data_IF_479618235569
#
_entry.id   IF_479618235569
#
_cell.length_a   1.000
_cell.length_b   1.000
_cell.length_c   1.000
_cell.angle_alpha   90.00
_cell.angle_beta   90.00
_cell.angle_gamma   90.00
#
_symmetry.space_group_name_H-M   'P 1'
#
loop_
_entity.id
_entity.type
_entity.pdbx_description
1 polymer ?
#
# COMPACT_ATOMS: atom_id res chain seq x y z
N UNK A 1 -16.04 45.34 -64.59
CA UNK A 1 -16.50 46.92 -64.48
C UNK A 1 -17.23 46.10 -62.66
N UNK A 2 -16.86 46.48 -61.49
CA UNK A 2 -17.61 46.61 -59.91
C UNK A 2 -19.14 46.03 -60.41
N UNK A 3 -19.55 45.93 -58.93
CA UNK A 3 -19.24 45.76 -57.50
C UNK A 3 -19.70 44.59 -56.92
N UNK A 4 -18.62 44.05 -56.01
CA UNK A 4 -18.83 43.91 -54.45
C UNK A 4 -19.92 44.35 -54.05
N UNK A 5 -20.51 43.38 -53.20
CA UNK A 5 -21.45 43.56 -52.16
C UNK A 5 -20.41 41.89 -50.97
N UNK A 6 -20.56 43.31 -49.66
CA UNK A 6 -20.21 42.88 -48.68
C UNK A 6 -20.73 42.49 -47.34
N UNK A 7 -20.61 42.28 -46.27
CA UNK A 7 -20.63 41.71 -45.21
C UNK A 7 -22.00 40.53 -44.53
N UNK A 8 -21.24 39.65 -44.33
CA UNK A 8 -21.51 39.51 -42.78
C UNK A 8 -22.35 38.79 -42.31
N UNK A 9 -22.09 37.91 -41.64
CA UNK A 9 -22.52 37.00 -40.13
C UNK A 9 -22.23 35.35 -39.95
N UNK A 10 -21.26 35.27 -39.16
CA UNK A 10 -21.81 34.33 -37.88
C UNK A 10 -22.49 32.82 -38.07
N UNK A 11 -21.58 31.96 -37.28
CA UNK A 11 -22.78 30.79 -36.73
C UNK A 11 -23.11 29.92 -37.77
N UNK A 12 -22.81 28.13 -37.90
CA UNK A 12 -22.57 27.42 -36.65
C UNK A 12 -22.12 26.06 -37.52
N UNK A 13 -21.83 25.27 -36.56
CA UNK A 13 -22.36 24.33 -35.47
C UNK A 13 -21.17 23.77 -35.22
N UNK A 14 -20.28 23.72 -33.77
CA UNK A 14 -18.98 22.89 -33.65
C UNK A 14 -19.64 21.59 -33.79
N UNK A 15 -19.34 20.60 -34.39
CA UNK A 15 -19.14 19.16 -34.49
C UNK A 15 -19.00 18.39 -33.14
N UNK A 16 -19.43 18.51 -32.23
CA UNK A 16 -19.48 17.65 -30.66
C UNK A 16 -19.06 16.53 -31.18
N UNK A 17 -18.12 15.98 -30.58
CA UNK A 17 -17.78 14.50 -30.42
C UNK A 17 -18.40 14.31 -28.77
N UNK A 18 -19.53 14.38 -28.70
CA UNK A 18 -20.35 13.39 -27.69
C UNK A 18 -19.76 12.04 -27.62
N UNK A 19 -18.73 12.13 -27.26
CA UNK A 19 -18.19 10.69 -26.71
C UNK A 19 -18.93 10.44 -25.56
N UNK A 20 -20.26 9.70 -25.54
CA UNK A 20 -20.95 9.85 -24.19
C UNK A 20 -20.02 8.07 -23.96
N UNK A 21 -18.94 8.11 -23.47
CA UNK A 21 -18.31 6.80 -22.77
C UNK A 21 -19.23 6.09 -21.94
N UNK A 22 -19.95 5.26 -22.50
CA UNK A 22 -20.97 4.01 -21.77
C UNK A 22 -19.60 3.95 -20.49
N UNK A 23 -19.81 5.12 -19.50
CA UNK A 23 -18.99 4.73 -17.97
C UNK A 23 -19.39 3.22 -17.51
N UNK A 24 -18.32 2.21 -18.10
CA UNK A 24 -18.31 0.66 -17.29
C UNK A 24 -18.43 1.07 -16.18
N UNK A 25 -18.89 0.48 -14.75
CA UNK A 25 -18.96 0.46 -13.23
C UNK A 25 -18.08 -0.92 -13.46
N UNK A 26 -16.88 -0.39 -11.98
CA UNK A 26 -16.54 -1.72 -11.40
C UNK A 26 -16.72 -2.66 -11.37
N UNK A 27 -18.41 -3.10 -11.18
CA UNK A 27 -18.91 -4.10 -11.21
C UNK A 27 -19.11 -4.59 -12.54
N UNK A 28 -19.20 -3.93 -13.71
CA UNK A 28 -19.13 -4.19 -14.99
C UNK A 28 -18.11 -4.81 -15.36
N UNK A 29 -16.77 -4.31 -15.04
CA UNK A 29 -15.74 -4.10 -15.57
C UNK A 29 -15.17 -5.59 -15.41
N UNK A 30 -15.43 -6.30 -13.96
CA UNK A 30 -15.27 -7.13 -12.95
C UNK A 30 -15.93 -8.24 -14.03
N UNK A 31 -17.26 -8.43 -14.14
CA UNK A 31 -17.49 -9.25 -14.20
C UNK A 31 -17.04 -10.10 -15.86
N UNK A 32 -17.14 -8.53 -16.75
CA UNK A 32 -16.66 -8.80 -18.23
C UNK A 32 -15.02 -9.36 -17.89
N UNK A 33 -14.60 -9.26 -17.32
CA UNK A 33 -13.32 -9.98 -17.27
C UNK A 33 -13.21 -11.28 -16.54
N UNK A 34 -14.14 -11.53 -15.72
CA UNK A 34 -14.21 -13.01 -14.96
C UNK A 34 -14.92 -13.64 -16.31
N UNK A 35 -15.70 -13.19 -16.91
CA UNK A 35 -16.68 -14.08 -17.63
C UNK A 35 -15.99 -14.51 -19.49
N UNK A 36 -14.80 -13.94 -19.35
CA UNK A 36 -13.51 -13.66 -20.97
C UNK A 36 -12.50 -14.34 -19.80
N UNK A 37 -12.76 -15.01 -18.50
CA UNK A 37 -11.47 -15.38 -18.07
C UNK A 37 -10.46 -14.73 -17.97
N UNK A 38 -10.30 -13.48 -17.59
CA UNK A 38 -9.28 -12.75 -17.46
C UNK A 38 -9.48 -11.76 -16.64
N UNK A 39 -8.15 -10.79 -16.50
CA UNK A 39 -7.86 -9.48 -15.71
C UNK A 39 -8.15 -8.50 -16.53
N UNK A 40 -9.29 -7.32 -15.79
CA UNK A 40 -9.50 -5.76 -16.56
C UNK A 40 -8.49 -5.37 -16.53
N UNK A 41 -7.68 -4.66 -17.99
CA UNK A 41 -6.72 -3.87 -17.79
C UNK A 41 -6.95 -2.12 -17.04
N UNK A 42 -5.65 -2.55 -16.69
CA UNK A 42 -5.59 -1.03 -15.47
C UNK A 42 -6.31 -1.68 -14.31
N UNK A 43 -6.46 -2.30 -13.45
CA UNK A 43 -7.09 -3.28 -12.46
C UNK A 43 -5.94 -2.48 -11.55
N UNK A 44 -6.36 -2.20 -10.32
CA UNK A 44 -5.84 -1.80 -9.43
C UNK A 44 -6.43 -2.40 -7.57
N UNK A 45 -5.92 -2.87 -6.88
CA UNK A 45 -6.83 -3.21 -5.35
C UNK A 45 -5.42 -2.62 -4.63
N UNK A 46 -6.40 -2.19 -3.32
CA UNK A 46 -5.53 -1.80 -2.39
C UNK A 46 -6.61 -2.93 -0.80
N UNK A 47 -6.00 -3.35 -0.31
CA UNK A 47 -6.25 -4.19 0.82
C UNK A 47 -5.67 -3.55 2.05
N UNK A 48 -6.26 -2.75 2.93
CA UNK A 48 -5.75 -1.88 3.82
C UNK A 48 -6.61 -2.33 5.48
N UNK A 49 -6.22 -3.53 6.33
CA UNK A 49 -6.83 -3.53 8.11
C UNK A 49 -5.41 -2.88 8.61
N UNK A 50 -4.53 -2.18 8.47
CA UNK A 50 -3.43 -1.64 9.17
C UNK A 50 -3.88 -0.51 10.33
N UNK A 51 -3.62 -0.59 11.38
CA UNK A 51 -3.57 0.14 12.69
C UNK A 51 -2.66 0.93 13.43
N UNK A 52 -2.69 2.15 13.88
CA UNK A 52 -1.60 2.28 14.92
C UNK A 52 -1.30 1.44 16.08
N UNK A 53 -2.46 1.09 16.74
CA UNK A 53 -2.40 0.47 17.71
C UNK A 53 -2.05 -0.94 17.68
N UNK A 54 -2.65 -1.74 16.80
CA UNK A 54 -2.41 -2.89 17.00
C UNK A 54 -1.69 -3.60 15.52
N UNK A 55 -0.83 -3.00 14.53
CA UNK A 55 -0.11 -3.04 13.55
C UNK A 55 -1.26 -3.24 12.24
N UNK A 56 -0.81 -4.52 11.66
CA UNK A 56 -2.13 -4.84 10.04
C UNK A 56 -1.17 -5.10 8.95
N UNK A 57 -1.76 -5.42 7.76
CA UNK A 57 -1.12 -5.34 6.79
C UNK A 57 -2.14 -4.26 5.71
N UNK A 58 -1.25 -4.44 4.78
CA UNK A 58 -1.73 -3.41 3.94
C UNK A 58 -1.10 -3.99 2.34
N UNK A 59 -1.89 -4.51 1.60
CA UNK A 59 -1.87 -5.56 0.31
C UNK A 59 -1.93 -4.88 -0.98
N UNK A 60 -1.15 -4.24 -1.71
CA UNK A 60 -1.26 -3.87 -2.97
C UNK A 60 -1.62 -4.35 -4.17
N UNK A 61 -2.10 -4.30 -5.19
CA UNK A 61 -1.99 -5.10 -6.54
C UNK A 61 -2.03 -3.95 -7.64
N UNK A 62 -0.46 -3.53 -8.36
CA UNK A 62 -0.58 -2.69 -9.16
C UNK A 62 -1.54 -2.81 -10.35
N UNK A 63 -1.58 -1.74 -11.14
CA UNK A 63 -2.41 -2.03 -12.40
C UNK A 63 -1.45 -3.49 -13.95
N UNK A 64 0.08 -3.64 -13.21
CA UNK A 64 1.01 -4.38 -14.15
C UNK A 64 0.59 -5.48 -13.46
N UNK A 65 0.06 -5.82 -12.24
CA UNK A 65 0.07 -7.22 -11.52
C UNK A 65 0.90 -7.58 -10.95
N UNK A 66 1.69 -6.50 -10.19
CA UNK A 66 2.31 -6.65 -9.04
C UNK A 66 1.64 -6.68 -7.75
N UNK A 67 1.82 -7.65 -7.16
CA UNK A 67 1.40 -7.85 -5.74
C UNK A 67 2.52 -7.18 -4.40
N UNK A 68 2.22 -6.04 -3.74
CA UNK A 68 3.00 -6.04 -2.96
C UNK A 68 1.88 -5.89 -1.25
N UNK A 69 2.71 -6.98 -0.59
CA UNK A 69 2.13 -6.95 1.11
C UNK A 69 3.36 -6.18 2.09
N UNK A 70 2.60 -5.01 2.98
CA UNK A 70 3.49 -4.71 3.76
C UNK A 70 2.63 -5.03 5.18
N UNK A 71 3.76 -5.09 5.96
CA UNK A 71 3.09 -5.89 7.88
C UNK A 71 3.48 -4.98 8.18
N UNK A 72 2.92 -3.85 9.45
CA UNK A 72 3.01 -3.21 10.17
C UNK A 72 3.00 -3.85 11.90
N UNK A 73 4.31 -3.25 12.41
CA UNK A 73 4.07 -3.51 13.85
C UNK A 73 3.38 -2.38 14.73
N UNK A 74 2.58 -3.12 15.65
CA UNK A 74 1.71 -2.17 16.68
C UNK A 74 2.87 -1.25 17.24
N UNK A 75 2.33 0.21 16.92
CA UNK A 75 2.67 1.27 17.49
C UNK A 75 2.17 1.89 19.05
N UNK A 76 2.44 1.47 19.85
CA UNK A 76 2.10 2.17 20.96
C UNK A 76 2.05 3.79 21.43
N UNK A 77 1.84 4.48 20.25
CA UNK A 77 1.64 6.33 20.57
C UNK A 77 2.42 6.66 18.89
N UNK A 78 3.54 6.02 18.36
CA UNK A 78 3.92 6.30 17.34
C UNK A 78 3.41 6.16 15.86
N UNK A 79 4.38 6.38 15.17
CA UNK A 79 4.14 6.02 13.57
C UNK A 79 4.34 4.31 13.14
N UNK A 80 3.53 3.95 12.32
CA UNK A 80 3.20 2.27 12.33
C UNK A 80 4.55 2.53 11.59
N UNK A 81 5.65 1.18 11.95
CA UNK A 81 6.86 0.85 11.55
C UNK A 81 6.82 -0.37 10.41
N UNK A 82 6.81 -0.41 8.94
CA UNK A 82 6.77 -1.83 8.46
C UNK A 82 7.85 -2.54 9.06
N UNK A 83 7.73 -3.92 9.18
CA UNK A 83 8.04 -5.25 9.87
C UNK A 83 9.17 -5.74 8.78
N UNK A 84 8.17 -5.90 7.45
CA UNK A 84 8.35 -6.79 6.37
C UNK A 84 7.57 -6.42 4.87
N UNK A 85 8.60 -6.49 3.77
CA UNK A 85 7.67 -6.08 2.64
C UNK A 85 7.81 -6.74 1.71
N UNK A 86 7.25 -7.76 1.03
CA UNK A 86 7.10 -8.26 0.53
C UNK A 86 6.37 -8.37 -0.78
N UNK A 87 7.31 -8.33 -2.26
CA UNK A 87 6.03 -7.81 -3.94
C UNK A 87 7.42 -8.67 -4.80
N UNK A 88 6.45 -8.58 -5.64
CA UNK A 88 6.51 -9.92 -6.86
C UNK A 88 5.06 -9.70 -7.88
N UNK A 89 5.55 -10.29 -8.83
CA UNK A 89 4.17 -10.39 -10.04
C UNK A 89 3.30 -11.95 -9.92
N UNK A 90 2.17 -11.46 -9.82
CA UNK A 90 0.79 -12.23 -10.23
C UNK A 90 0.75 -12.82 -11.27
N UNK A 91 1.11 -13.85 -11.47
CA UNK A 91 0.39 -15.08 -12.60
C UNK A 91 -0.86 -14.64 -12.98
N UNK A 92 -0.64 -14.79 -14.32
CA UNK A 92 -2.12 -14.17 -15.01
C UNK A 92 -2.88 -15.20 -14.24
N UNK A 93 -2.50 -16.68 -13.84
CA UNK A 93 -3.89 -16.95 -13.39
C UNK A 93 -4.53 -16.76 -12.05
N UNK A 94 -2.67 -16.08 -11.51
CA UNK A 94 -3.60 -15.45 -9.80
C UNK A 94 -4.26 -14.44 -9.68
N UNK A 95 -4.35 -13.71 -11.09
CA UNK A 95 -5.00 -12.40 -11.34
C UNK A 95 -6.89 -12.97 -11.44
N UNK A 96 -6.57 -13.80 -12.35
CA UNK A 96 -8.15 -14.29 -12.64
C UNK A 96 -8.56 -15.23 -11.47
N UNK A 97 -8.10 -15.72 -10.65
CA UNK A 97 -8.62 -16.31 -9.48
C UNK A 97 -9.35 -15.29 -8.74
N UNK A 98 -8.37 -13.59 -8.28
CA UNK A 98 -8.67 -12.66 -7.54
C UNK A 98 -9.68 -12.09 -8.24
N UNK A 99 -9.79 -11.87 -9.28
CA UNK A 99 -10.93 -11.42 -10.38
C UNK A 99 -12.00 -12.72 -9.97
N UNK A 100 -12.16 -13.77 -10.01
CA UNK A 100 -13.50 -14.34 -9.53
C UNK A 100 -13.80 -14.11 -8.11
N UNK A 101 -12.89 -14.11 -7.25
CA UNK A 101 -13.09 -13.94 -6.12
C UNK A 101 -13.89 -12.73 -5.77
N UNK A 102 -13.62 -11.58 -5.92
CA UNK A 102 -14.36 -9.98 -5.91
C UNK A 102 -15.45 -9.87 -6.33
N UNK A 103 -15.73 -10.94 -7.83
CA UNK A 103 -16.89 -11.15 -8.34
C UNK A 103 -18.07 -11.89 -7.64
N UNK A 104 -17.47 -12.84 -6.41
CA UNK A 104 -18.39 -13.81 -5.85
C UNK A 104 -18.47 -12.68 -4.99
N UNK A 105 -17.49 -12.45 -3.94
CA UNK A 105 -18.20 -11.69 -2.82
C UNK A 105 -18.62 -10.09 -3.15
N UNK A 106 -19.14 -9.37 -4.48
CA UNK A 106 -19.34 -8.38 -5.20
C UNK A 106 -18.84 -7.48 -4.43
N UNK A 107 -16.87 -7.26 -4.67
CA UNK A 107 -16.52 -6.25 -3.69
C UNK A 107 -16.61 -4.59 -4.05
N UNK A 108 -17.68 -4.18 -4.77
CA UNK A 108 -18.29 -3.07 -5.28
C UNK A 108 -19.10 -3.00 -4.79
N UNK A 109 -19.76 -3.22 -3.85
CA UNK A 109 -21.62 -3.11 -3.06
C UNK A 109 -20.90 -3.37 -1.68
N UNK A 110 -20.80 -2.15 -1.18
CA UNK A 110 -20.84 -2.55 0.64
C UNK A 110 -22.32 -3.05 1.51
N UNK A 111 -21.58 -3.84 2.67
CA UNK A 111 -22.92 -4.66 3.26
C UNK A 111 -23.39 -3.70 3.97
N UNK A 112 -24.72 -3.44 4.43
CA UNK A 112 -24.78 -2.90 5.69
C UNK A 112 -24.59 -3.41 7.03
N UNK A 113 -23.91 -2.30 7.56
CA UNK A 113 -22.57 -2.64 8.84
C UNK A 113 -23.69 -2.02 9.72
N UNK A 114 -23.35 -2.45 11.24
CA UNK A 114 -23.77 -1.28 12.39
C UNK A 114 -22.87 0.12 12.29
N UNK A 115 -23.69 0.74 12.62
CA UNK A 115 -22.71 2.58 12.89
C UNK A 115 -21.91 2.57 13.72
N UNK A 116 -21.79 1.52 14.79
CA UNK A 116 -20.50 1.93 15.88
C UNK A 116 -20.21 0.24 16.20
N UNK A 117 -18.70 0.10 16.20
CA UNK A 117 -18.08 -1.24 16.67
C UNK A 117 -17.37 -0.57 17.99
N UNK A 118 -17.41 -1.82 18.87
CA UNK A 118 -16.45 -1.44 19.80
C UNK A 118 -15.02 -1.23 19.61
N UNK A 119 -14.69 -1.61 18.52
CA UNK A 119 -13.26 -1.24 18.16
C UNK A 119 -13.69 -0.17 16.39
N UNK A 120 -12.76 0.56 16.84
CA UNK A 120 -13.33 2.19 15.70
C UNK A 120 -12.33 1.32 14.23
N UNK A 121 -10.75 0.17 14.52
CA UNK A 121 -10.40 -0.29 13.05
C UNK A 121 -11.57 -1.05 12.10
N UNK A 122 -10.84 -0.44 10.93
CA UNK A 122 -11.69 -1.59 10.14
C UNK A 122 -10.84 -1.58 9.03
N UNK A 123 -11.09 -3.02 8.56
CA UNK A 123 -10.75 -3.11 6.91
C UNK A 123 -11.34 -2.38 5.78
N UNK A 124 -10.22 -2.15 4.94
CA UNK A 124 -10.58 -1.43 3.58
C UNK A 124 -10.52 -1.85 2.33
N UNK A 125 -11.31 -2.10 1.58
CA UNK A 125 -11.02 -2.73 0.07
C UNK A 125 -10.89 -1.67 -0.97
N UNK A 126 -10.00 -0.89 -1.36
CA UNK A 126 -10.43 0.01 -2.49
C UNK A 126 -10.16 -0.82 -4.00
N UNK A 127 -10.95 -0.73 -5.48
CA UNK A 127 -10.61 -1.33 -6.15
C UNK A 127 -10.84 0.19 -6.95
N UNK A 128 -9.81 -0.15 -8.53
CA UNK A 128 -9.91 0.50 -9.32
C UNK A 128 -9.65 -0.14 -10.77
N UNK A 129 -10.85 0.33 -11.45
CA UNK A 129 -10.78 -0.21 -12.79
C UNK A 129 -10.60 0.97 -14.23
N UNK A 130 -9.43 1.43 -14.75
CA UNK A 130 -9.72 2.49 -15.45
C UNK A 130 -9.80 3.68 -14.85
N UNK A 131 -10.86 4.97 -15.00
CA UNK A 131 -11.50 6.10 -14.06
C UNK A 131 -11.76 5.64 -12.91
N UNK A 132 -12.96 4.05 -12.92
CA UNK A 132 -13.64 4.17 -11.97
C UNK A 132 -13.48 3.21 -10.57
N UNK A 133 -14.13 3.88 -9.58
CA UNK A 133 -13.71 3.53 -8.06
C UNK A 133 -14.71 2.74 -7.52
N UNK A 134 -14.42 1.67 -6.88
CA UNK A 134 -15.28 1.33 -5.38
C UNK A 134 -14.37 1.37 -4.35
N UNK A 135 -14.96 1.23 -3.21
CA UNK A 135 -14.27 1.07 -1.88
C UNK A 135 -15.34 0.21 -0.70
N UNK A 136 -15.18 -0.73 -0.56
CA UNK A 136 -15.75 -1.23 0.77
C UNK A 136 -15.16 -1.45 2.23
N UNK A 137 -15.60 -1.75 3.30
CA UNK A 137 -14.99 -1.51 4.44
C UNK A 137 -15.82 -2.43 5.19
N UNK A 138 -14.85 -3.43 6.07
CA UNK A 138 -15.84 -4.32 7.46
C UNK A 138 -14.96 -3.52 8.85
N UNK A 139 -15.80 -3.57 9.99
CA UNK A 139 -15.14 -3.53 11.20
C UNK A 139 -13.96 -4.78 11.14
N UNK A 140 -13.20 -4.44 11.91
CA UNK A 140 -12.35 -5.48 12.44
C UNK A 140 -12.30 -6.49 13.26
N UNK A 141 -13.26 -6.13 14.08
CA UNK A 141 -13.74 -7.43 14.85
C UNK A 141 -15.11 -8.04 14.33
N UNK A 142 -15.47 -7.50 13.17
CA UNK A 142 -16.98 -8.17 12.38
C UNK A 142 -16.07 -9.27 11.29
N UNK A 143 -14.98 -9.16 10.66
CA UNK A 143 -14.00 -9.77 9.90
C UNK A 143 -14.43 -11.31 9.56
N UNK A 144 -14.16 -11.91 10.55
CA UNK A 144 -14.62 -13.45 11.01
C UNK A 144 -16.18 -13.90 10.47
N UNK A 145 -17.04 -12.91 10.92
CA UNK A 145 -18.25 -13.55 10.64
C UNK A 145 -18.59 -12.80 9.76
N UNK A 146 -18.27 -11.72 9.01
CA UNK A 146 -18.63 -11.86 7.41
C UNK A 146 -17.84 -12.30 6.16
N UNK A 147 -16.66 -12.68 6.82
CA UNK A 147 -15.90 -13.61 5.94
C UNK A 147 -15.63 -13.05 4.11
N UNK A 148 -15.97 -11.81 3.59
CA UNK A 148 -15.63 -11.51 2.76
C UNK A 148 -14.59 -10.43 2.56
N UNK A 149 -14.07 -9.66 3.27
CA UNK A 149 -12.68 -9.02 2.93
C UNK A 149 -11.41 -10.01 3.64
N UNK A 150 -11.99 -10.94 4.74
CA UNK A 150 -11.15 -11.97 5.04
C UNK A 150 -10.78 -13.03 4.23
N UNK A 151 -11.61 -13.57 2.91
CA UNK A 151 -11.81 -13.99 1.99
C UNK A 151 -10.08 -13.61 0.96
N UNK A 152 -10.28 -12.24 0.84
CA UNK A 152 -9.83 -11.72 0.00
C UNK A 152 -8.04 -11.22 0.53
N UNK A 153 -8.15 -11.15 1.94
CA UNK A 153 -6.95 -11.08 2.79
C UNK A 153 -5.93 -12.41 2.87
N UNK A 154 -6.78 -13.39 2.87
CA UNK A 154 -6.37 -14.60 2.84
C UNK A 154 -5.80 -15.01 1.24
N UNK A 155 -6.73 -14.45 0.39
CA UNK A 155 -6.17 -14.88 -1.07
C UNK A 155 -4.86 -14.49 -1.05
N UNK A 156 -5.02 -13.32 -1.38
CA UNK A 156 -3.41 -12.45 -1.22
C UNK A 156 -2.71 -12.88 -0.24
N UNK A 157 -2.42 -13.18 0.89
CA UNK A 157 -1.06 -13.50 1.43
C UNK A 157 -0.91 -15.09 0.92
N UNK A 158 -1.77 -15.89 0.92
CA UNK A 158 -1.18 -17.32 0.07
C UNK A 158 -0.24 -16.71 -1.02
N UNK A 159 -1.01 -16.12 -2.29
CA UNK A 159 -0.28 -15.39 -3.68
C UNK A 159 0.95 -14.71 -2.52
N UNK A 160 1.32 -13.90 -1.74
CA UNK A 160 2.25 -13.12 -1.62
C UNK A 160 3.48 -14.21 -0.69
N UNK A 161 2.95 -15.66 0.07
CA UNK A 161 3.64 -16.58 0.42
C UNK A 161 4.74 -17.11 -0.50
N UNK A 162 4.24 -17.41 -1.68
CA UNK A 162 4.56 -17.91 -2.75
C UNK A 162 5.45 -16.82 -3.57
N UNK A 163 5.60 -15.62 -3.38
CA UNK A 163 6.79 -14.88 -3.82
C UNK A 163 8.06 -15.00 -2.86
N UNK A 164 9.11 -14.12 -3.56
CA UNK A 164 10.00 -14.01 -2.74
C UNK A 164 10.02 -12.97 -1.94
N UNK A 165 10.72 -13.06 -0.71
CA UNK A 165 11.04 -11.51 -0.21
C UNK A 165 11.59 -10.80 -0.91
N UNK A 166 11.32 -9.36 -1.24
CA UNK A 166 12.44 -8.60 -1.29
C UNK A 166 13.37 -8.49 -0.25
N UNK A 167 14.87 -8.25 -0.54
CA UNK A 167 15.72 -8.59 1.17
C UNK A 167 15.37 -6.62 0.81
N UNK A 168 15.49 -6.17 2.29
CA UNK A 168 15.09 -4.45 2.74
C UNK A 168 16.58 -4.08 2.34
N UNK A 169 16.43 -2.98 1.84
CA UNK A 169 17.83 -2.25 1.88
C UNK A 169 18.35 -2.14 3.35
N UNK A 170 19.49 -2.74 3.71
CA UNK A 170 20.18 -3.27 5.47
C UNK A 170 20.40 -1.40 5.65
N UNK A 171 19.33 -0.81 6.15
CA UNK A 171 19.18 0.30 7.01
C UNK A 171 20.91 -0.03 7.65
N UNK A 172 21.88 0.72 7.22
CA UNK A 172 23.22 1.38 7.77
C UNK A 172 23.64 0.19 9.07
N UNK A 173 24.49 -0.46 8.56
CA UNK A 173 25.68 -1.37 9.71
C UNK A 173 26.62 -0.85 8.64
N UNK A 174 27.58 0.09 8.89
CA UNK A 174 29.18 0.44 8.87
C UNK A 174 29.48 -0.75 9.89
N UNK A 175 29.97 -2.05 9.37
CA UNK A 175 31.19 -2.81 9.97
C UNK A 175 32.33 -2.05 9.01
N UNK A 176 33.12 -1.19 9.27
CA UNK A 176 34.49 -0.84 8.77
C UNK A 176 35.03 -2.22 8.38
N UNK A 177 35.53 -2.00 7.46
CA UNK A 177 35.97 -2.77 6.47
C UNK A 177 37.45 -2.75 7.22
N UNK A 178 38.03 -3.83 8.34
CA UNK A 178 39.42 -4.29 8.94
C UNK A 178 39.90 -5.03 7.34
N UNK A 179 40.16 -4.17 6.54
CA UNK A 179 41.63 -4.24 5.83
C UNK A 179 42.65 -4.40 6.58
N UNK A 180 43.66 -5.52 6.36
CA UNK A 180 44.78 -5.73 7.10
C UNK A 180 46.22 -4.75 6.57
N UNK A 181 46.03 -3.53 7.22
CA UNK A 181 47.65 -2.80 7.06
C UNK A 181 48.58 -3.22 7.68
N UNK A 182 49.53 -3.89 7.37
CA UNK A 182 51.12 -4.39 7.57
C UNK A 182 51.44 -2.88 7.66
N UNK A 183 51.62 -2.62 9.14
CA UNK A 183 52.50 -1.43 9.25
C UNK A 183 53.28 -1.13 10.75
N UNK A 184 54.87 -0.99 10.91
CA UNK A 184 54.90 -1.27 12.46
C UNK A 184 55.04 -0.43 13.47
N UNK A 185 54.88 -0.86 14.22
CA UNK A 185 54.30 -0.49 15.58
C UNK A 185 54.82 1.30 15.77
N UNK A 186 54.02 1.98 16.15
CA UNK A 186 54.34 3.29 16.66
C UNK A 186 55.23 3.29 18.09
N UNK A 187 56.20 3.77 18.11
CA UNK A 187 56.68 4.25 18.89
C UNK A 187 56.05 4.49 20.44
N UNK A 188 56.29 4.02 21.94
CA UNK A 188 55.83 4.92 22.96
C UNK A 188 56.45 6.34 23.43
N UNK A 189 56.23 7.19 23.01
CA UNK A 189 56.89 8.30 23.57
C UNK A 189 55.58 9.58 23.05
N UNK A 190 55.40 9.93 24.23
CA UNK A 190 54.66 11.51 24.29
C UNK A 190 53.78 11.72 25.56
N UNK A 191 54.28 11.78 27.08
CA UNK A 191 53.73 12.68 27.65
C UNK A 191 52.94 13.96 27.19
N UNK A 192 51.58 13.93 27.46
CA UNK A 192 50.76 14.77 27.65
C UNK A 192 50.29 15.13 29.46
N UNK A 193 51.16 16.08 30.07
CA UNK A 193 50.80 16.69 31.61
C UNK A 193 49.05 17.31 32.03
N UNK A 194 48.75 16.78 32.97
CA UNK A 194 47.86 17.74 33.47
C UNK A 194 46.27 17.94 32.87
N UNK A 195 45.77 17.17 32.87
CA UNK A 195 44.09 16.89 33.20
C UNK A 195 43.54 16.17 34.09
N UNK A 196 43.15 16.64 35.39
CA UNK A 196 42.72 16.15 36.43
C UNK A 196 41.41 14.98 36.54
N UNK A 197 41.29 14.57 36.46
CA UNK A 197 39.73 13.93 36.94
C UNK A 197 38.48 14.47 37.50
N UNK A 198 37.46 14.99 36.83
CA UNK A 198 36.44 15.22 37.07
C UNK A 198 35.45 13.91 38.17
N UNK A 199 35.21 14.66 39.45
CA UNK A 199 34.61 13.99 40.80
C UNK A 199 33.42 14.87 40.37
N UNK A 200 32.43 13.73 39.77
CA UNK A 200 30.68 14.02 40.03
C UNK A 200 30.21 13.76 41.20
N UNK A 201 30.36 14.41 42.55
CA UNK A 201 29.21 14.50 43.45
C UNK A 201 28.02 14.71 43.42
N UNK A 202 27.04 13.29 42.98
CA UNK A 202 25.66 13.29 43.19
C UNK A 202 24.77 13.69 44.38
N UNK A 203 24.56 14.96 44.73
CA UNK A 203 23.57 15.31 45.75
C UNK A 203 21.98 15.85 45.44
N UNK A 204 21.43 15.07 45.40
CA UNK A 204 20.35 15.53 45.70
C UNK A 204 19.42 14.28 46.07
N UNK A 205 18.74 14.26 47.21
CA UNK A 205 17.86 12.47 47.61
C UNK A 205 17.94 13.57 48.90
N UNK A 206 16.42 13.73 49.09
CA UNK A 206 15.88 14.34 50.53
C UNK A 206 15.35 12.50 51.17
N UNK A 207 15.62 12.65 52.21
CA UNK A 207 15.46 11.69 53.27
C UNK A 207 14.07 12.40 53.96
N UNK A 208 13.08 12.11 54.48
CA UNK A 208 11.98 11.74 55.64
C UNK A 208 12.67 11.78 56.70
#
# INVERSE_FOLDING_TARGET
MNAALRYTRFALVALGLLSVGCGSSVRSSLRDADDAGSAPQGFTLVYDDHSAGFGGERIEVDAEGNLTLRRYRPALGGEPQVAETISGALTPERRRELVGLLVEIEAWSQRDMPETSINEAKAVLDLRVGSNRSSIWEWADDLDANQRLRRVEQLLTRFAADLDPTPEPSSGGETPTEEGSDGPPPDDTRAVEGVAPVRITDTSRPRR
#
